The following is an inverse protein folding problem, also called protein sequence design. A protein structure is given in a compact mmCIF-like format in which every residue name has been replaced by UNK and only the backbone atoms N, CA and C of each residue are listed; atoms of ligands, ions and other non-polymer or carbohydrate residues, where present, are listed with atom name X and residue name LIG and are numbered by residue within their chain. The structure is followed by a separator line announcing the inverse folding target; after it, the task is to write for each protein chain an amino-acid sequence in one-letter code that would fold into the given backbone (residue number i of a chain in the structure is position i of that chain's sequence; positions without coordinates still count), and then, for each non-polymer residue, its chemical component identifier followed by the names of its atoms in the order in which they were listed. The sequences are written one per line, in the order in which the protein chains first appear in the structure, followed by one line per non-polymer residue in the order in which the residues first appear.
data_IF_539742068005
#
_entry.id   IF_539742068005
#
_cell.length_a   1.000
_cell.length_b   1.000
_cell.length_c   1.000
_cell.angle_alpha   90.00
_cell.angle_beta   90.00
_cell.angle_gamma   90.00
#
_symmetry.space_group_name_H-M   'P 1'
#
loop_
_entity.id
_entity.type
_entity.pdbx_description
1 polymer ?
#
# COMPACT_ATOMS: atom_id res chain seq x y z
N UNK A 1 -20.77 -4.34 25.93
CA UNK A 1 -20.86 -3.82 24.79
C UNK A 1 -19.82 -3.40 24.58
N UNK A 2 -19.67 -4.83 22.99
CA UNK A 2 -18.58 -4.84 22.10
C UNK A 2 -18.25 -2.55 21.68
N UNK A 3 -17.39 -2.39 21.92
CA UNK A 3 -17.36 -1.10 21.38
C UNK A 3 -17.32 -1.09 19.54
N UNK A 4 -18.22 -1.08 18.96
CA UNK A 4 -18.98 -0.61 17.37
C UNK A 4 -18.19 0.52 17.10
N UNK A 5 -16.83 0.44 17.05
CA UNK A 5 -15.94 1.25 16.04
C UNK A 5 -14.42 0.44 15.87
N UNK A 6 -14.40 0.15 14.57
CA UNK A 6 -13.35 -0.42 13.87
C UNK A 6 -12.50 1.06 13.81
N UNK A 7 -11.11 1.10 14.17
CA UNK A 7 -10.16 2.02 13.83
C UNK A 7 -10.19 2.59 12.34
N UNK A 8 -9.79 4.39 12.83
CA UNK A 8 -9.94 4.81 11.40
C UNK A 8 -8.58 4.47 10.68
N UNK A 9 -7.93 4.77 9.69
CA UNK A 9 -6.55 4.12 9.05
C UNK A 9 -6.55 5.83 8.32
N UNK A 10 -4.95 6.06 8.32
CA UNK A 10 -5.06 7.45 7.64
C UNK A 10 -3.64 7.00 6.54
N UNK A 11 -3.46 7.29 5.44
CA UNK A 11 -2.46 7.54 4.27
C UNK A 11 -1.89 8.73 4.37
N UNK A 12 -0.75 8.92 4.04
CA UNK A 12 -0.09 10.21 3.86
C UNK A 12 0.28 9.93 2.74
N UNK A 13 0.45 10.53 1.78
CA UNK A 13 1.07 10.29 0.01
C UNK A 13 1.92 11.39 0.36
N UNK A 14 3.54 10.98 0.44
CA UNK A 14 4.32 11.92 0.12
C UNK A 14 5.17 12.01 -1.24
N UNK A 15 5.01 13.03 -1.80
CA UNK A 15 4.65 12.86 -3.56
C UNK A 15 6.67 13.41 -4.12
N UNK A 16 7.41 13.67 -3.35
CA UNK A 16 8.90 13.67 -3.42
C UNK A 16 10.11 12.36 -3.91
N UNK A 17 10.63 12.33 -4.96
CA UNK A 17 11.45 11.19 -5.16
C UNK A 17 12.95 11.87 -5.69
N UNK A 18 13.56 11.49 -5.39
CA UNK A 18 14.98 12.02 -6.10
C UNK A 18 15.63 11.47 -7.30
N UNK A 19 15.23 10.37 -7.68
CA UNK A 19 14.63 9.62 -8.96
C UNK A 19 13.58 8.70 -8.97
N UNK A 20 13.06 8.89 -10.92
CA UNK A 20 11.88 8.37 -10.98
C UNK A 20 12.22 6.96 -11.56
N UNK A 21 11.92 5.70 -10.55
CA UNK A 21 11.91 4.44 -11.35
C UNK A 21 11.46 4.66 -12.62
N UNK A 22 12.05 3.25 -13.35
CA UNK A 22 11.16 3.19 -14.78
C UNK A 22 10.00 2.76 -15.08
N UNK A 23 9.39 1.73 -13.78
CA UNK A 23 7.82 1.10 -13.84
C UNK A 23 7.10 2.14 -12.70
N UNK A 24 7.26 3.03 -12.41
CA UNK A 24 6.25 3.58 -11.48
C UNK A 24 6.06 4.63 -12.09
N UNK A 25 4.34 4.11 -11.74
CA UNK A 25 3.25 5.48 -12.06
C UNK A 25 2.46 5.46 -11.00
N UNK A 26 3.00 5.72 -9.74
CA UNK A 26 2.55 6.90 -8.71
C UNK A 26 2.92 8.03 -8.64
N UNK A 27 2.20 8.97 -8.12
CA UNK A 27 1.80 10.48 -8.19
C UNK A 27 3.22 10.73 -7.52
N UNK A 28 4.64 10.81 -8.31
CA UNK A 28 5.84 11.31 -8.00
C UNK A 28 6.39 12.63 -8.53
N UNK A 29 7.32 13.58 -7.83
CA UNK A 29 8.05 14.36 -8.44
C UNK A 29 9.34 14.63 -8.09
N UNK A 30 10.09 14.74 -9.24
CA UNK A 30 11.50 14.64 -9.25
C UNK A 30 12.14 16.36 -9.47
N UNK A 31 13.22 16.97 -8.71
CA UNK A 31 13.94 18.11 -8.54
C UNK A 31 13.03 19.15 -7.92
N UNK A 32 11.90 18.70 -6.92
CA UNK A 32 10.97 19.65 -6.52
C UNK A 32 11.50 19.68 -4.75
N UNK A 33 12.50 19.90 -4.51
CA UNK A 33 13.13 19.42 -3.08
C UNK A 33 12.83 21.02 -2.43
N UNK A 34 13.20 22.27 -3.11
CA UNK A 34 12.60 23.91 -2.49
C UNK A 34 11.21 23.54 -1.98
N UNK A 35 10.54 22.89 -2.43
CA UNK A 35 8.73 22.81 -2.14
C UNK A 35 8.86 21.75 -0.59
N UNK A 36 9.74 21.01 0.15
CA UNK A 36 9.44 20.33 1.00
C UNK A 36 9.01 21.04 2.26
N UNK A 37 9.34 21.69 2.26
CA UNK A 37 9.27 22.91 3.79
C UNK A 37 7.66 23.22 3.53
N UNK A 38 7.67 23.31 2.65
CA UNK A 38 6.27 24.40 2.50
C UNK A 38 4.93 23.23 1.98
N UNK A 39 5.27 22.11 1.65
CA UNK A 39 4.59 20.93 1.45
C UNK A 39 4.25 20.34 2.80
N UNK A 40 5.02 20.36 3.92
CA UNK A 40 4.96 20.17 5.22
C UNK A 40 3.99 20.83 6.04
N UNK A 41 3.90 22.49 5.62
CA UNK A 41 3.46 23.16 6.29
C UNK A 41 1.74 23.00 5.85
N UNK A 42 1.90 22.36 4.48
CA UNK A 42 0.20 22.48 3.97
C UNK A 42 -0.14 21.19 4.53
N UNK A 43 0.42 20.27 4.93
CA UNK A 43 -0.14 18.95 4.95
C UNK A 43 -0.27 18.90 6.48
N UNK A 44 0.62 20.11 7.56
CA UNK A 44 0.16 19.78 9.03
C UNK A 44 -1.48 20.50 8.53
N UNK A 45 -1.51 21.20 7.77
CA UNK A 45 -2.82 22.28 7.51
C UNK A 45 -3.55 21.61 7.05
N UNK A 46 -3.52 20.67 6.20
CA UNK A 46 -5.31 19.50 5.91
C UNK A 46 -4.60 19.04 7.19
N UNK A 47 -4.16 18.00 7.89
CA UNK A 47 -4.46 17.62 8.87
C UNK A 47 -5.27 18.00 10.07
N UNK A 48 -4.58 19.69 10.45
CA UNK A 48 -5.70 20.56 11.50
C UNK A 48 -7.11 20.49 11.03
N UNK A 49 -7.14 20.24 9.67
CA UNK A 49 -8.50 20.84 8.76
C UNK A 49 -9.49 19.85 9.08
N UNK A 50 -8.88 18.49 9.08
CA UNK A 50 -9.50 17.74 8.76
C UNK A 50 -9.86 16.67 10.14
N UNK A 51 -9.18 17.44 11.19
CA UNK A 51 -9.18 17.36 12.73
C UNK A 51 -10.28 17.84 12.75
N UNK A 52 -10.91 18.92 12.53
CA UNK A 52 -11.99 19.66 12.99
C UNK A 52 -13.37 19.04 12.58
N UNK A 53 -13.29 18.78 11.58
CA UNK A 53 -14.65 17.78 10.98
C UNK A 53 -14.93 16.36 11.13
N UNK A 54 -14.25 15.75 11.14
CA UNK A 54 -13.87 14.17 11.63
C UNK A 54 -14.49 13.42 12.95
N UNK A 55 -15.16 12.68 13.09
CA UNK A 55 -15.74 11.94 13.73
C UNK A 55 -14.89 11.51 14.85
N UNK A 56 -15.24 11.28 16.32
CA UNK A 56 -14.64 10.70 17.72
C UNK A 56 -13.80 9.47 17.36
N UNK A 57 -13.34 8.85 16.36
CA UNK A 57 -13.06 8.00 16.03
C UNK A 57 -11.69 7.84 16.30
N UNK A 58 -10.83 6.70 16.81
CA UNK A 58 -9.34 6.97 16.92
C UNK A 58 -8.75 5.99 15.78
N UNK A 59 -7.43 6.42 15.62
CA UNK A 59 -6.68 5.75 14.80
C UNK A 59 -6.02 4.37 14.77
N UNK A 60 -5.94 3.98 14.17
CA UNK A 60 -5.30 2.48 14.84
C UNK A 60 -4.18 2.07 13.31
N UNK A 61 -4.18 2.94 12.22
CA UNK A 61 -3.02 2.81 11.27
C UNK A 61 -2.58 4.36 10.83
N UNK A 62 -1.48 4.23 10.54
CA UNK A 62 -0.94 5.66 9.88
C UNK A 62 0.31 5.00 8.65
N UNK A 63 -0.11 5.28 7.87
CA UNK A 63 0.75 4.73 6.51
C UNK A 63 1.55 5.94 5.74
N UNK A 64 2.57 6.23 5.89
CA UNK A 64 3.47 7.16 5.20
C UNK A 64 4.15 6.55 3.88
N UNK A 65 3.90 6.97 2.49
CA UNK A 65 3.58 6.40 0.85
C UNK A 65 3.78 7.10 0.15
N UNK A 66 3.72 6.64 -1.21
CA UNK A 66 4.10 7.66 -2.16
C UNK A 66 4.99 7.58 -3.09
N UNK A 67 5.71 8.90 -3.41
CA UNK A 67 7.00 8.89 -3.99
C UNK A 67 7.89 8.45 -2.92
N UNK A 68 9.03 8.63 -2.01
CA UNK A 68 9.91 8.19 -1.19
C UNK A 68 9.41 9.30 -0.03
N UNK A 69 8.81 8.58 0.69
CA UNK A 69 8.98 9.12 2.62
C UNK A 69 10.22 9.64 3.06
N UNK A 70 10.69 8.93 2.85
CA UNK A 70 12.58 8.74 3.51
C UNK A 70 13.16 9.88 3.09
N UNK A 71 12.56 10.83 1.54
CA UNK A 71 12.83 12.24 1.61
C UNK A 71 12.62 13.24 2.59
N UNK A 72 11.84 13.28 3.61
CA UNK A 72 11.90 14.27 4.60
C UNK A 72 12.59 13.86 5.93
N UNK A 73 12.60 14.82 6.53
CA UNK A 73 13.85 14.48 7.59
C UNK A 73 13.44 14.58 8.83
N UNK A 74 13.39 13.63 9.87
CA UNK A 74 13.19 13.83 11.05
C UNK A 74 12.65 14.64 11.69
N UNK A 75 12.96 16.26 11.15
CA UNK A 75 12.25 17.15 12.07
C UNK A 75 11.29 17.60 11.24
N UNK A 76 10.96 17.02 9.90
CA UNK A 76 9.56 17.40 9.43
C UNK A 76 8.64 16.32 9.69
N UNK A 77 8.91 15.12 10.23
CA UNK A 77 7.54 14.46 10.79
C UNK A 77 7.63 14.80 12.25
N UNK A 78 8.54 14.84 13.14
CA UNK A 78 8.24 15.60 14.60
C UNK A 78 7.05 16.64 14.30
N UNK A 79 6.98 17.87 13.15
CA UNK A 79 6.05 18.87 13.28
C UNK A 79 5.12 17.97 12.97
N UNK A 80 5.02 16.88 11.87
CA UNK A 80 3.65 16.29 10.89
C UNK A 80 3.14 15.36 12.37
N UNK A 81 3.81 14.78 12.93
CA UNK A 81 3.06 14.40 14.45
C UNK A 81 2.62 14.89 15.00
N UNK A 82 3.09 16.29 15.52
CA UNK A 82 2.49 16.88 16.52
C UNK A 82 1.28 17.26 16.06
N UNK A 83 0.87 17.84 15.03
CA UNK A 83 -0.20 18.12 14.20
C UNK A 83 -1.24 17.02 14.16
N UNK A 84 -0.62 15.61 13.85
CA UNK A 84 -1.44 14.46 13.85
C UNK A 84 -2.12 13.76 14.87
N UNK A 85 -1.20 14.28 16.53
CA UNK A 85 -1.78 13.85 17.92
C UNK A 85 -2.56 14.87 18.62
N UNK A 86 -2.82 16.34 17.69
CA UNK A 86 -3.62 17.55 17.90
C UNK A 86 -4.83 16.98 17.56
N UNK A 87 -4.47 16.58 16.00
CA UNK A 87 -5.90 16.47 15.66
C UNK A 87 -6.83 14.98 15.87
N UNK A 88 -5.80 13.59 16.34
CA UNK A 88 -6.48 12.53 16.09
C UNK A 88 -6.00 11.80 17.72
N UNK A 89 -7.10 11.20 18.10
CA UNK A 89 -6.84 10.30 18.98
C UNK A 89 -5.78 8.63 18.38
N UNK A 90 -5.28 8.15 18.78
CA UNK A 90 -4.26 7.00 18.11
C UNK A 90 -4.29 5.96 19.35
N UNK A 91 -4.98 4.72 18.80
CA UNK A 91 -4.52 3.48 19.63
C UNK A 91 -3.62 3.40 20.29
N UNK A 92 -3.59 2.41 21.58
CA UNK A 92 -1.88 2.53 22.25
C UNK A 92 -1.27 1.13 21.46
N UNK A 93 -1.62 0.60 20.13
CA UNK A 93 -1.11 -0.05 19.75
C UNK A 93 -1.03 -0.04 18.30
N UNK A 94 -1.52 1.72 17.80
CA UNK A 94 -1.62 1.54 16.28
C UNK A 94 -0.11 1.37 15.29
N UNK A 95 -0.32 1.22 14.45
CA UNK A 95 0.48 0.58 13.73
C UNK A 95 1.21 1.91 12.51
N UNK A 96 1.98 2.48 12.63
CA UNK A 96 2.55 3.52 12.09
C UNK A 96 3.96 3.08 11.38
N UNK A 97 3.37 3.24 10.00
CA UNK A 97 4.40 2.63 8.55
C UNK A 97 5.38 3.69 7.65
N UNK A 98 6.80 3.57 7.86
CA UNK A 98 6.87 4.21 7.00
C UNK A 98 7.27 3.26 5.45
N UNK A 99 7.37 3.87 4.28
CA UNK A 99 7.98 3.28 3.02
C UNK A 99 9.51 4.36 2.96
N UNK A 100 10.55 3.67 2.99
CA UNK A 100 12.05 4.13 2.92
C UNK A 100 12.80 3.16 1.70
N UNK A 101 13.73 4.62 0.93
CA UNK A 101 14.59 3.54 -0.23
C UNK A 101 16.16 3.91 0.99
N UNK A 102 16.65 2.26 0.80
CA UNK A 102 17.85 1.91 1.34
C UNK A 102 18.45 2.73 0.97
N UNK A 103 19.27 4.05 -0.08
CA UNK A 103 20.06 5.04 -0.20
C UNK A 103 19.91 5.95 0.89
N UNK A 104 18.33 6.30 1.20
CA UNK A 104 18.05 7.39 1.79
C UNK A 104 18.35 7.45 3.12
N UNK A 105 18.46 6.13 4.29
CA UNK A 105 18.44 6.03 5.43
C UNK A 105 19.65 5.48 5.88
N UNK A 106 20.01 6.03 7.32
CA UNK A 106 20.76 5.35 7.97
C UNK A 106 20.58 5.09 9.66
N UNK A 107 21.45 4.56 10.58
CA UNK A 107 21.35 3.96 11.82
C UNK A 107 20.57 5.40 12.21
N UNK A 108 21.26 6.63 12.57
CA UNK A 108 20.64 7.75 12.80
C UNK A 108 19.34 8.06 12.37
N UNK A 109 18.89 8.53 11.23
CA UNK A 109 17.95 8.48 10.41
C UNK A 109 16.39 7.52 11.44
N UNK A 110 16.77 6.25 10.94
CA UNK A 110 16.04 5.48 12.01
C UNK A 110 15.77 5.37 13.07
N UNK A 111 17.01 5.58 14.04
CA UNK A 111 16.73 5.73 15.65
C UNK A 111 15.80 7.04 15.86
N UNK A 112 16.28 8.37 15.26
CA UNK A 112 15.12 9.41 15.48
C UNK A 112 13.68 8.93 15.15
N UNK A 113 13.47 8.47 14.15
CA UNK A 113 12.02 7.95 13.33
C UNK A 113 11.13 7.34 14.77
N UNK A 114 11.75 5.96 14.82
CA UNK A 114 11.34 5.17 15.98
C UNK A 114 10.94 6.16 17.22
N UNK A 115 11.82 7.19 17.91
CA UNK A 115 11.49 8.08 18.48
C UNK A 115 9.94 9.13 18.82
N UNK A 116 9.71 9.12 17.45
CA UNK A 116 8.95 9.85 17.00
C UNK A 116 7.14 9.12 17.19
N UNK A 117 7.22 7.81 16.86
CA UNK A 117 6.81 6.96 16.75
C UNK A 117 6.44 5.97 15.78
N UNK A 118 7.40 5.68 14.30
CA UNK A 118 7.30 4.47 13.58
C UNK A 118 7.52 3.48 14.37
N UNK A 119 6.44 2.30 14.36
CA UNK A 119 7.22 1.12 14.14
C UNK A 119 7.09 -0.18 13.49
N UNK A 120 6.95 0.51 11.94
CA UNK A 120 6.57 -0.22 11.02
C UNK A 120 7.91 0.50 9.90
N UNK A 121 8.28 -0.43 8.79
CA UNK A 121 9.42 -0.01 8.08
C UNK A 121 9.46 -1.12 6.94
N UNK A 122 9.01 0.02 5.91
CA UNK A 122 9.13 -0.95 4.40
C UNK A 122 9.78 -0.50 3.53
N UNK A 123 11.17 -1.24 3.37
CA UNK A 123 12.19 -1.13 2.57
C UNK A 123 11.89 -1.78 0.82
N UNK A 124 12.17 -1.00 0.23
CA UNK A 124 12.24 -0.87 -1.50
C UNK A 124 13.34 -1.65 -2.09
N UNK A 125 13.94 -3.42 -1.53
CA UNK A 125 14.98 -3.64 -2.25
C UNK A 125 14.58 -4.06 -3.78
N UNK A 126 13.73 -4.15 -4.16
CA UNK A 126 13.09 -4.79 -5.73
C UNK A 126 13.87 -5.87 -6.16
N UNK A 127 14.89 -5.93 -5.84
CA UNK A 127 16.27 -7.29 -6.51
C UNK A 127 16.87 -6.99 -6.22
N UNK A 128 17.54 -8.13 -5.79
CA UNK A 128 19.26 -8.54 -5.37
C UNK A 128 20.36 -8.63 -6.75
N UNK A 129 19.64 -8.22 -7.87
CA UNK A 129 20.45 -8.47 -9.16
C UNK A 129 20.76 -7.05 -9.79
N UNK A 130 22.18 -6.73 -9.71
CA UNK A 130 22.25 -5.57 -10.62
C UNK A 130 21.93 -4.80 -11.81
N UNK A 131 21.52 -5.40 -12.86
CA UNK A 131 21.20 -5.71 -13.99
C UNK A 131 19.92 -5.23 -13.79
N UNK A 132 19.04 -6.03 -13.05
CA UNK A 132 17.60 -5.69 -12.38
C UNK A 132 17.39 -4.10 -12.03
N UNK A 133 18.12 -3.57 -11.26
CA UNK A 133 18.14 -2.47 -10.73
C UNK A 133 18.84 -1.28 -11.48
N UNK A 134 19.36 -1.46 -12.21
CA UNK A 134 19.87 -0.63 -13.25
C UNK A 134 18.81 -0.48 -14.55
N UNK A 135 18.00 -1.75 -14.52
CA UNK A 135 16.31 -1.76 -15.61
C UNK A 135 15.72 -0.65 -14.98
N UNK A 136 15.66 -0.81 -13.66
CA UNK A 136 14.45 -0.27 -12.69
C UNK A 136 15.00 1.84 -12.46
N UNK A 137 16.07 1.40 -12.37
CA UNK A 137 16.66 3.19 -12.42
C UNK A 137 16.98 3.55 -11.07
N UNK A 138 17.33 2.40 -9.89
CA UNK A 138 17.46 2.23 -8.75
C UNK A 138 18.77 2.87 -8.54
N UNK A 139 18.84 3.55 -7.70
CA UNK A 139 20.19 4.16 -6.65
C UNK A 139 20.57 3.20 -5.41
N UNK A 140 19.98 2.50 -5.86
CA UNK A 140 20.67 1.15 -4.29
C UNK A 140 21.39 -0.24 -5.02
N UNK A 141 22.54 -0.75 -4.16
CA UNK A 141 22.93 -2.00 -5.09
C UNK A 141 22.46 -3.08 -3.40
N UNK A 142 22.26 -4.61 -3.33
CA UNK A 142 22.18 -5.14 -2.71
C UNK A 142 22.52 -4.92 -0.70
N UNK A 143 23.99 -4.40 -1.44
CA UNK A 143 24.44 -4.29 0.00
C UNK A 143 23.98 -3.21 0.83
N UNK A 144 23.34 -2.24 0.26
CA UNK A 144 22.70 -0.69 0.69
C UNK A 144 21.49 -1.28 1.52
N UNK A 145 20.87 -2.30 0.66
CA UNK A 145 19.39 -2.91 1.11
C UNK A 145 20.22 -3.57 3.17
N UNK A 146 21.03 -4.21 2.88
CA UNK A 146 21.30 -4.80 4.04
C UNK A 146 21.92 -4.42 5.48
N UNK A 147 23.13 -3.02 4.84
CA UNK A 147 23.04 -2.28 5.78
C UNK A 147 21.83 -1.88 6.48
N UNK A 148 20.79 -1.04 5.44
CA UNK A 148 19.40 -0.31 5.87
C UNK A 148 18.54 -1.23 6.95
N UNK A 149 18.90 -2.71 6.44
CA UNK A 149 17.68 -3.63 6.96
C UNK A 149 18.73 -3.79 8.57
N UNK A 150 19.81 -4.07 8.63
CA UNK A 150 20.93 -3.71 9.94
C UNK A 150 20.57 -2.33 10.43
N UNK A 151 20.81 -1.32 10.13
CA UNK A 151 20.09 -0.31 10.53
C UNK A 151 18.86 0.00 11.19
N UNK A 152 17.88 -0.69 10.96
CA UNK A 152 16.61 -0.49 11.11
C UNK A 152 16.57 -1.52 12.78
N UNK A 153 16.81 -2.99 12.25
CA UNK A 153 17.14 -3.55 13.30
C UNK A 153 17.89 -2.46 14.56
N UNK A 154 19.09 -2.36 14.59
CA UNK A 154 19.91 -1.55 15.50
C UNK A 154 19.10 -0.84 15.97
N UNK A 155 17.81 -0.12 15.46
CA UNK A 155 17.36 1.23 15.58
C UNK A 155 15.73 0.92 16.58
N UNK A 156 15.87 -0.06 16.44
CA UNK A 156 14.92 -1.44 17.42
C UNK A 156 13.45 -1.62 16.38
N UNK A 157 13.60 -1.31 15.52
CA UNK A 157 12.52 -2.05 14.21
C UNK A 157 12.01 -3.42 14.73
N UNK A 158 10.72 -3.72 15.17
CA UNK A 158 10.72 -5.35 15.04
C UNK A 158 9.57 -5.75 13.74
N UNK A 159 9.25 -4.71 13.19
CA UNK A 159 8.14 -5.02 12.44
C UNK A 159 9.24 -4.81 10.88
N UNK A 160 9.74 -5.12 10.03
CA UNK A 160 10.36 -4.79 8.91
C UNK A 160 9.76 -5.49 7.45
N UNK A 161 9.47 -4.69 6.44
CA UNK A 161 8.76 -5.23 4.99
C UNK A 161 10.13 -5.11 4.10
N UNK A 162 10.09 -5.86 3.13
CA UNK A 162 10.76 -5.97 2.29
C UNK A 162 10.07 -6.39 1.10
N UNK A 163 10.16 -5.02 -0.20
CA UNK A 163 9.30 -4.87 -1.38
C UNK A 163 10.22 -5.80 -2.53
N UNK A 164 9.58 -6.81 -3.52
CA UNK A 164 10.34 -7.26 -4.18
C UNK A 164 9.71 -7.49 -5.69
N UNK A 165 10.10 -7.16 -6.92
CA UNK A 165 9.59 -6.99 -7.74
C UNK A 165 10.18 -8.55 -9.12
N UNK A 166 8.75 -9.25 -8.98
CA UNK A 166 9.55 -10.63 -10.28
C UNK A 166 8.43 -10.21 -11.36
N UNK A 167 8.45 -11.10 -12.69
CA UNK A 167 8.28 -11.17 -14.27
C UNK A 167 8.45 -9.84 -14.72
N UNK A 168 10.20 -9.61 -14.56
CA UNK A 168 10.57 -8.37 -14.99
C UNK A 168 11.31 -8.70 -15.92
N UNK A 169 11.50 -7.77 -17.24
CA UNK A 169 12.13 -8.01 -18.74
C UNK A 169 13.68 -8.39 -18.71
N UNK A 170 14.03 -9.32 -19.09
CA UNK A 170 15.17 -10.52 -18.99
C UNK A 170 15.40 -10.77 -17.68
N UNK A 171 14.44 -10.87 -16.82
CA UNK A 171 14.79 -11.36 -15.49
C UNK A 171 14.76 -13.49 -15.93
N UNK A 172 15.78 -13.79 -15.39
CA UNK A 172 15.29 -15.27 -15.21
C UNK A 172 14.92 -15.78 -13.90
N UNK A 173 14.75 -16.81 -14.08
CA UNK A 173 14.09 -18.26 -12.72
C UNK A 173 15.81 -18.09 -11.49
N UNK A 174 16.56 -18.11 -11.91
CA UNK A 174 17.71 -17.83 -11.38
C UNK A 174 17.97 -16.79 -10.84
N UNK A 175 17.83 -15.42 -12.00
CA UNK A 175 17.49 -14.05 -10.74
C UNK A 175 16.71 -13.93 -9.79
N UNK A 176 15.50 -14.57 -10.01
CA UNK A 176 14.60 -14.90 -8.90
C UNK A 176 14.79 -15.51 -8.04
N UNK A 177 15.24 -16.74 -7.95
CA UNK A 177 15.86 -17.38 -6.86
C UNK A 177 16.75 -16.86 -6.02
N UNK A 178 17.88 -16.07 -6.69
CA UNK A 178 19.00 -15.35 -6.07
C UNK A 178 18.58 -14.19 -4.88
N UNK A 179 17.14 -13.33 -5.54
CA UNK A 179 16.46 -12.45 -5.13
C UNK A 179 15.85 -12.62 -3.83
N UNK A 180 15.00 -14.08 -3.78
CA UNK A 180 14.29 -14.59 -2.97
C UNK A 180 15.49 -15.14 -1.78
N UNK A 181 16.69 -15.49 -2.27
CA UNK A 181 17.61 -16.24 -1.32
C UNK A 181 18.23 -14.99 -0.60
N UNK A 182 18.43 -14.01 -0.92
CA UNK A 182 19.55 -12.72 -0.16
C UNK A 182 18.35 -12.22 0.51
N UNK A 183 17.07 -12.15 -0.03
CA UNK A 183 16.06 -11.19 1.32
C UNK A 183 15.57 -12.46 2.46
N UNK A 184 15.15 -13.61 1.88
CA UNK A 184 15.32 -14.66 3.31
C UNK A 184 16.30 -14.47 4.25
N UNK A 185 17.92 -14.32 3.86
CA UNK A 185 18.96 -14.41 4.40
C UNK A 185 19.21 -12.78 5.59
N UNK A 186 17.93 -11.67 4.88
CA UNK A 186 18.25 -10.88 5.79
C UNK A 186 16.13 -10.68 6.69
N UNK A 187 16.04 -11.92 6.76
CA UNK A 187 14.91 -12.36 7.43
C UNK A 187 13.78 -11.37 7.82
N UNK A 188 13.20 -10.71 7.14
CA UNK A 188 11.92 -9.44 7.31
C UNK A 188 10.99 -10.64 7.96
N UNK A 189 10.29 -9.32 8.72
CA UNK A 189 9.00 -9.68 9.42
C UNK A 189 7.65 -9.79 8.24
N UNK A 190 8.04 -9.19 7.45
CA UNK A 190 6.96 -8.73 6.54
C UNK A 190 7.66 -9.16 5.22
N UNK A 191 6.97 -9.41 3.89
CA UNK A 191 7.51 -9.80 2.47
C UNK A 191 6.52 -9.38 1.68
N UNK A 192 6.86 -8.66 0.40
CA UNK A 192 5.64 -7.67 -0.45
C UNK A 192 6.51 -8.46 -1.71
N UNK A 193 5.84 -9.17 -2.71
CA UNK A 193 6.40 -9.31 -3.89
C UNK A 193 5.09 -9.29 -5.02
N UNK A 194 5.51 -7.99 -6.04
CA UNK A 194 4.76 -7.74 -7.00
C UNK A 194 5.30 -7.83 -8.31
N UNK A 195 4.54 -8.68 -8.68
CA UNK A 195 4.75 -8.84 -10.41
C UNK A 195 4.87 -7.00 -11.34
N UNK A 196 5.77 -7.22 -11.82
CA UNK A 196 5.69 -5.84 -12.70
C UNK A 196 4.64 -6.37 -13.78
N UNK A 197 3.54 -4.86 -13.39
CA UNK A 197 2.58 -4.97 -14.25
C UNK A 197 3.13 -3.50 -15.24
N UNK A 198 3.00 -3.41 -15.96
CA UNK A 198 3.07 -2.39 -17.37
C UNK A 198 2.26 -0.96 -17.37
N UNK A 199 2.48 -0.26 -16.44
CA UNK A 199 1.98 0.87 -16.46
C UNK A 199 1.88 1.68 -17.53
N UNK A 200 0.75 2.51 -18.13
CA UNK A 200 0.54 3.48 -19.05
C UNK A 200 1.35 4.76 -18.71
N UNK A 201 1.94 5.60 -19.39
CA UNK A 201 2.78 6.51 -19.07
C UNK A 201 4.24 6.59 -18.29
N UNK A 202 4.44 5.04 -18.41
CA UNK A 202 5.87 4.44 -17.56
C UNK A 202 6.99 4.42 -18.99
N UNK A 203 7.88 5.01 -18.25
CA UNK A 203 9.75 4.78 -19.30
C UNK A 203 8.89 3.10 -19.60
N UNK A 204 9.30 2.22 -18.62
CA UNK A 204 9.17 1.21 -19.46
C UNK A 204 8.04 0.63 -20.22
N UNK A 205 6.70 0.92 -20.15
CA UNK A 205 5.75 0.78 -21.11
C UNK A 205 6.25 1.30 -22.02
N UNK A 206 6.62 2.61 -22.24
CA UNK A 206 7.09 3.14 -23.47
C UNK A 206 8.97 2.13 -24.32
N UNK A 207 9.69 1.47 -23.12
CA UNK A 207 10.38 0.83 -23.78
C UNK A 207 10.05 -0.49 -24.33
N UNK A 208 9.00 -1.22 -23.84
CA UNK A 208 8.25 -2.33 -24.18
C UNK A 208 8.20 -2.57 -25.19
N UNK A 209 6.97 -0.95 -25.58
CA UNK A 209 6.36 -0.46 -27.03
C UNK A 209 7.54 -0.60 -28.44
N UNK A 210 8.61 -0.06 -27.74
CA UNK A 210 9.42 0.36 -28.98
C UNK A 210 10.45 -1.26 -29.03
N UNK A 211 10.12 -1.90 -28.49
CA UNK A 211 11.17 -2.86 -28.60
C UNK A 211 12.38 -3.22 -27.89
N UNK A 212 12.47 -1.95 -27.31
CA UNK A 212 13.48 -1.63 -26.34
C UNK A 212 14.38 -2.84 -25.56
N UNK A 213 13.50 -3.22 -24.63
CA UNK A 213 13.24 -4.48 -23.72
C UNK A 213 11.87 -5.30 -24.09
N UNK A 214 11.94 -6.71 -24.07
CA UNK A 214 11.21 -7.36 -23.99
C UNK A 214 9.88 -7.82 -23.04
N UNK A 215 8.95 -8.17 -23.92
CA UNK A 215 7.22 -8.14 -23.09
C UNK A 215 7.63 -8.94 -22.21
N UNK A 216 7.20 -8.69 -20.39
CA UNK A 216 7.18 -9.54 -19.69
C UNK A 216 6.57 -10.96 -20.14
N UNK A 217 6.88 -11.88 -19.68
CA UNK A 217 6.39 -13.13 -19.55
C UNK A 217 5.10 -13.91 -18.53
N UNK A 218 4.42 -13.34 -18.75
CA UNK A 218 3.29 -14.14 -17.98
C UNK A 218 3.17 -15.63 -17.29
N UNK A 219 3.51 -16.45 -18.15
CA UNK A 219 3.90 -17.89 -17.57
C UNK A 219 5.00 -18.12 -16.65
N UNK A 220 6.14 -17.65 -16.93
CA UNK A 220 7.60 -17.82 -16.21
C UNK A 220 7.09 -16.80 -14.97
N UNK A 221 6.38 -15.75 -15.01
CA UNK A 221 5.83 -14.63 -13.65
C UNK A 221 4.91 -15.78 -12.73
N UNK A 222 4.49 -16.81 -13.64
CA UNK A 222 3.50 -17.66 -12.61
C UNK A 222 4.32 -18.60 -12.11
N UNK A 223 5.43 -18.94 -12.70
CA UNK A 223 6.71 -20.23 -11.95
C UNK A 223 6.89 -19.41 -10.90
N UNK A 224 7.77 -17.87 -11.45
CA UNK A 224 8.34 -17.15 -10.05
C UNK A 224 7.23 -16.83 -9.10
N UNK A 225 6.02 -16.91 -9.10
CA UNK A 225 5.08 -16.64 -7.89
C UNK A 225 5.08 -17.78 -6.98
N UNK A 226 5.08 -19.14 -7.96
CA UNK A 226 4.46 -20.29 -6.90
C UNK A 226 5.71 -21.10 -6.29
N UNK A 227 6.83 -20.91 -7.06
CA UNK A 227 8.06 -20.89 -6.43
C UNK A 227 8.37 -20.28 -5.27
N UNK A 228 7.93 -18.70 -4.81
CA UNK A 228 7.93 -18.08 -3.88
C UNK A 228 7.28 -17.87 -3.25
N UNK A 229 6.15 -18.86 -3.29
CA UNK A 229 4.86 -19.24 -2.30
C UNK A 229 5.67 -20.31 -1.15
N UNK A 230 5.84 -21.41 -2.42
CA UNK A 230 6.20 -22.73 -1.76
C UNK A 230 7.82 -22.11 -1.01
N UNK A 231 8.55 -21.30 -1.33
CA UNK A 231 9.85 -21.32 -0.46
C UNK A 231 9.64 -19.94 0.85
N UNK A 232 8.98 -19.21 0.52
CA UNK A 232 8.41 -18.04 1.91
C UNK A 232 7.85 -19.01 2.77
N UNK A 233 6.36 -20.25 2.65
CA UNK A 233 6.03 -21.35 3.16
C UNK A 233 7.01 -21.68 4.08
N UNK A 234 8.13 -22.47 3.45
CA UNK A 234 8.95 -23.54 4.06
C UNK A 234 9.73 -22.58 5.16
N UNK A 235 9.92 -21.30 5.20
CA UNK A 235 10.30 -20.31 5.96
C UNK A 235 9.79 -19.95 6.44
N UNK A 236 8.19 -20.08 6.68
CA UNK A 236 7.38 -20.16 7.62
C UNK A 236 7.00 -18.72 7.95
N UNK A 237 6.81 -18.29 6.26
CA UNK A 237 5.82 -17.01 6.28
C UNK A 237 4.30 -17.31 5.67
N UNK A 238 3.51 -16.96 6.08
CA UNK A 238 1.75 -17.07 5.80
C UNK A 238 1.44 -16.07 4.63
N UNK A 239 0.75 -16.24 3.87
CA UNK A 239 0.58 -15.29 2.48
C UNK A 239 -0.79 -15.14 3.03
N UNK A 240 -1.23 -14.19 3.37
CA UNK A 240 -2.54 -13.25 3.78
C UNK A 240 -3.10 -12.52 2.72
N UNK A 241 -2.89 -11.79 1.90
CA UNK A 241 -2.97 -11.37 0.44
C UNK A 241 -2.41 -11.73 -0.60
N UNK A 242 -2.39 -11.67 -1.78
CA UNK A 242 -2.05 -12.14 -3.01
C UNK A 242 -0.68 -11.59 -3.07
N UNK A 243 -0.31 -10.42 -2.76
CA UNK A 243 1.10 -9.88 -3.07
C UNK A 243 1.51 -9.94 -1.74
N UNK A 244 1.40 -10.20 -0.34
CA UNK A 244 2.17 -10.12 1.15
C UNK A 244 2.15 -11.25 1.62
N UNK A 245 3.35 -11.57 2.24
CA UNK A 245 3.60 -12.52 3.50
C UNK A 245 4.36 -12.28 4.61
N UNK A 246 3.61 -12.25 5.98
CA UNK A 246 3.96 -11.97 6.77
C UNK A 246 4.38 -13.42 7.84
N UNK A 247 5.43 -12.94 9.05
CA UNK A 247 5.24 -13.51 9.80
C UNK A 247 4.20 -13.51 10.96
N UNK A 248 3.46 -14.78 12.06
CA UNK A 248 2.30 -14.39 12.58
C UNK A 248 2.26 -13.37 13.47
N UNK A 249 1.59 -11.97 13.17
CA UNK A 249 1.03 -10.85 13.65
C UNK A 249 2.02 -9.84 13.30
N UNK A 250 2.49 -9.97 11.68
CA UNK A 250 3.54 -9.14 11.45
C UNK A 250 2.38 -8.42 9.96
N UNK A 251 1.14 -8.71 9.71
CA UNK A 251 0.35 -8.63 8.33
C UNK A 251 0.21 -7.00 8.60
N UNK A 252 0.51 -6.65 7.49
CA UNK A 252 0.25 -5.02 7.46
C UNK A 252 -1.19 -4.52 7.80
N UNK A 253 -1.10 -3.84 9.02
CA UNK A 253 -2.72 -3.77 9.64
C UNK A 253 -3.46 -2.56 8.10
N UNK A 254 -2.34 -1.66 8.37
CA UNK A 254 -2.91 -0.61 7.00
C UNK A 254 -3.75 -1.29 5.86
N UNK A 255 -2.40 -1.95 5.27
CA UNK A 255 -2.88 -3.10 3.73
C UNK A 255 -3.86 -3.80 4.18
N UNK A 256 -4.33 -5.22 5.36
CA UNK A 256 -5.60 -5.18 5.85
C UNK A 256 -7.16 -4.08 5.86
N UNK A 257 -6.52 -2.97 6.08
CA UNK A 257 -8.17 -2.36 6.22
C UNK A 257 -8.39 -1.91 4.55
N UNK A 258 -7.52 -2.02 3.63
CA UNK A 258 -7.90 -1.06 3.02
C UNK A 258 -8.98 -2.68 2.14
N UNK A 259 -8.08 -3.81 2.27
CA UNK A 259 -8.31 -5.21 1.65
C UNK A 259 -9.52 -5.64 2.35
N UNK A 260 -10.21 -5.25 3.33
CA UNK A 260 -11.82 -5.67 3.81
C UNK A 260 -12.49 -4.66 3.60
N UNK A 261 -12.22 -3.39 2.92
CA UNK A 261 -12.98 -2.48 2.21
C UNK A 261 -14.16 -1.52 3.45
N UNK A 262 -12.48 -1.30 3.78
CA UNK A 262 -13.23 -0.54 5.50
C UNK A 262 -12.66 0.70 5.07
N UNK A 263 -12.90 2.11 6.12
CA UNK A 263 -12.96 3.38 5.45
C UNK A 263 -11.46 4.17 6.20
N UNK A 264 -10.96 4.42 5.15
CA UNK A 264 -9.49 4.98 5.34
C UNK A 264 -9.32 6.15 4.86
N UNK A 265 -8.77 7.69 5.56
CA UNK A 265 -8.39 8.83 5.05
C UNK A 265 -7.45 8.76 4.41
N UNK A 266 -7.16 9.27 3.14
CA UNK A 266 -6.12 9.83 2.36
C UNK A 266 -5.67 11.39 2.20
N UNK A 267 -4.29 11.80 2.91
CA UNK A 267 -3.88 13.07 3.32
C UNK A 267 -2.44 13.22 1.85
N UNK A 268 -2.32 14.81 1.98
CA UNK A 268 -1.31 14.78 1.01
C UNK A 268 -1.85 14.71 -0.88
N UNK A 269 -0.81 15.15 -1.97
CA UNK A 269 -1.57 14.96 -2.91
C UNK A 269 -0.98 13.97 -3.54
N UNK A 270 -2.29 13.67 -4.42
CA UNK A 270 -2.25 12.37 -5.28
C UNK A 270 -2.73 11.24 -4.03
N UNK A 271 -3.36 11.64 -2.98
CA UNK A 271 -3.43 10.70 -1.94
C UNK A 271 -4.82 10.61 -2.57
N UNK A 272 -5.55 8.87 -2.11
CA UNK A 272 -7.32 8.43 -2.39
C UNK A 272 -7.02 7.98 -0.81
N UNK A 273 -8.42 8.48 -0.25
CA UNK A 273 -9.63 8.38 0.69
C UNK A 273 -10.84 7.16 0.47
N UNK A 274 -11.40 6.70 1.67
CA UNK A 274 -12.83 6.02 1.57
C UNK A 274 -13.26 6.37 2.97
N UNK A 275 -13.73 7.45 2.76
CA UNK A 275 -14.62 7.28 4.22
C UNK A 275 -16.10 8.13 4.40
N UNK A 276 -17.06 7.64 5.35
CA UNK A 276 -17.97 8.59 5.62
C UNK A 276 -19.12 7.76 4.12
N UNK A 277 -18.86 6.57 3.14
CA UNK A 277 -19.72 6.29 1.73
C UNK A 277 -19.38 7.55 0.86
N UNK A 278 -17.95 7.90 0.88
CA UNK A 278 -17.26 8.58 -0.07
C UNK A 278 -15.86 7.84 -0.58
N UNK A 279 -16.28 8.01 -2.04
CA UNK A 279 -14.42 7.64 -2.19
C UNK A 279 -13.55 9.30 -3.08
N UNK A 280 -12.80 9.67 -2.41
CA UNK A 280 -12.22 10.75 -2.85
C UNK A 280 -10.77 10.95 -3.79
N UNK A 281 -10.28 12.01 -4.05
CA UNK A 281 -9.07 11.73 -4.44
C UNK A 281 -8.37 13.47 -4.49
N UNK A 282 -7.22 13.72 -3.87
CA UNK A 282 -6.55 14.64 -3.72
C UNK A 282 -5.67 15.72 -4.91
N UNK A 283 -5.93 16.78 -5.35
CA UNK A 283 -5.25 17.27 -6.02
C UNK A 283 -3.70 16.84 -6.05
N UNK A 284 -3.25 16.07 -7.25
CA UNK A 284 -1.91 15.69 -7.52
C UNK A 284 -0.52 16.92 -7.39
N UNK A 285 -0.80 17.82 -7.73
CA UNK A 285 0.25 18.84 -7.92
C UNK A 285 0.65 19.24 -6.78
N UNK A 286 2.03 19.00 -6.41
CA UNK A 286 2.21 19.23 -4.87
C UNK A 286 2.36 21.17 -5.28
N UNK A 287 2.38 21.68 -5.93
CA UNK A 287 2.42 23.32 -6.32
C UNK A 287 0.84 23.76 -5.91
N UNK A 288 0.47 23.59 -6.46
CA UNK A 288 -1.63 23.63 -6.41
C UNK A 288 -1.67 23.04 -5.14
N UNK A 289 -1.47 21.87 -4.78
CA UNK A 289 -2.08 21.97 -2.88
C UNK A 289 -1.48 22.79 -2.08
N UNK A 290 0.25 23.38 -2.55
CA UNK A 290 0.76 23.75 -1.33
C UNK A 290 -0.15 25.14 -1.25
N UNK A 291 -0.51 25.65 -2.64
CA UNK A 291 -0.84 27.15 -2.65
C UNK A 291 -2.60 27.05 -2.41
N UNK A 292 -3.17 26.12 -2.51
CA UNK A 292 -4.61 26.26 -2.24
C UNK A 292 -5.02 25.64 -0.48
N UNK A 293 -3.88 24.82 0.49
CA UNK A 293 -3.68 24.83 1.25
C UNK A 293 -3.37 26.13 2.51
N UNK A 294 -2.20 26.74 1.97
CA UNK A 294 -1.71 28.08 2.59
C UNK A 294 -2.69 29.49 2.34
N UNK A 295 -3.54 29.43 1.32
CA UNK A 295 -4.66 30.44 0.75
C UNK A 295 -5.96 30.17 1.92
N UNK A 296 -5.77 29.30 2.75
CA UNK A 296 -6.87 29.07 3.70
C UNK A 296 -6.74 30.34 4.87
N UNK A 297 -8.25 30.89 4.44
CA UNK A 297 -8.75 31.65 5.95
C UNK A 297 -9.46 31.00 6.65
N UNK A 298 -9.25 31.55 8.21
CA UNK A 298 -9.21 30.68 9.30
C UNK A 298 -10.75 30.47 9.59
N UNK A 299 -11.43 31.93 8.68
CA UNK A 299 -12.66 32.04 8.88
C UNK A 299 -13.83 31.30 7.70
N UNK A 300 -12.92 30.04 6.84
CA UNK A 300 -13.31 29.46 5.91
C UNK A 300 -14.73 29.11 6.31
N UNK A 301 -15.87 28.51 5.62
CA UNK A 301 -16.86 27.69 6.06
C UNK A 301 -16.09 25.79 5.80
N UNK A 302 -16.39 25.17 6.43
CA UNK A 302 -15.59 24.30 7.16
C UNK A 302 -16.85 22.68 5.84
N UNK A 303 -16.06 22.35 4.90
CA UNK A 303 -16.43 21.40 4.13
C UNK A 303 -16.73 20.02 5.11
N UNK A 304 -17.78 18.93 4.78
CA UNK A 304 -18.52 17.99 5.38
C UNK A 304 -17.26 16.89 5.03
N UNK A 305 -16.72 16.11 6.47
CA UNK A 305 -16.33 14.87 6.45
C UNK A 305 -16.36 13.82 4.88
N UNK A 306 -15.41 13.36 4.74
CA UNK A 306 -13.77 13.97 4.62
C UNK A 306 -13.18 14.35 4.02
N UNK A 307 -14.13 15.28 3.62
CA UNK A 307 -13.70 16.67 2.22
C UNK A 307 -12.69 17.60 3.06
N UNK A 308 -11.47 18.03 2.43
CA UNK A 308 -10.84 19.17 1.98
C UNK A 308 -10.81 20.21 1.14
N UNK A 309 -10.13 21.35 1.34
CA UNK A 309 -10.27 22.09 -0.23
C UNK A 309 -9.31 22.06 -0.85
N UNK A 310 -8.57 20.73 -0.99
CA UNK A 310 -7.55 20.47 -1.64
C UNK A 310 -7.94 18.87 -2.52
N UNK A 311 -9.36 18.04 -2.26
CA UNK A 311 -10.08 17.69 -2.90
C UNK A 311 -10.37 18.00 -4.09
N UNK A 312 -10.08 16.90 -5.66
CA UNK A 312 -10.01 17.09 -6.94
C UNK A 312 -11.20 16.53 -7.46
N UNK A 313 -11.53 15.20 -6.88
CA UNK A 313 -12.41 13.97 -7.06
C UNK A 313 -12.77 13.81 -6.19
N UNK A 314 -14.34 13.68 -6.15
CA UNK A 314 -15.42 13.12 -5.24
C UNK A 314 -16.58 11.88 -6.01
N UNK A 315 -17.00 10.90 -5.26
CA UNK A 315 -17.32 9.72 -5.87
C UNK A 315 -18.24 9.30 -4.29
N UNK A 316 -19.86 9.41 -4.59
CA UNK A 316 -20.91 9.17 -3.44
C UNK A 316 -20.94 7.74 -4.17
N UNK A 317 -20.52 6.61 -3.23
CA UNK A 317 -20.88 5.56 -3.33
C UNK A 317 -22.00 4.56 -3.36
N UNK A 318 -22.87 4.37 -4.15
CA UNK A 318 -23.49 3.50 -3.64
C UNK A 318 -23.98 1.62 -3.52
N UNK A 319 -24.86 1.43 -3.09
CA UNK A 319 -24.65 0.14 -2.38
C UNK A 319 -24.15 -0.80 -3.55
N UNK A 320 -24.31 -0.91 -4.70
CA UNK A 320 -23.58 -1.46 -5.82
C UNK A 320 -22.21 -1.49 -5.67
N UNK A 321 -22.01 -0.06 -5.83
CA UNK A 321 -20.50 0.22 -5.59
C UNK A 321 -19.46 -0.67 -4.76
N UNK A 322 -20.24 -0.68 -3.24
CA UNK A 322 -19.34 -1.00 -2.06
C UNK A 322 -19.32 -2.88 -2.17
N UNK A 323 -20.05 -3.36 -2.87
CA UNK A 323 -20.41 -4.58 -3.07
C UNK A 323 -19.31 -4.72 -3.71
N UNK A 324 -19.73 -4.46 -5.25
CA UNK A 324 -18.38 -4.81 -6.05
C UNK A 324 -16.88 -4.38 -5.24
N UNK A 325 -16.47 -3.41 -4.97
CA UNK A 325 -15.31 -2.96 -3.78
C UNK A 325 -15.20 -4.02 -2.69
N UNK A 326 -16.09 -4.61 -1.84
CA UNK A 326 -16.06 -6.03 -1.44
C UNK A 326 -15.69 -7.01 -1.63
N UNK A 327 -16.11 -7.37 -3.18
CA UNK A 327 -15.60 -8.43 -3.67
C UNK A 327 -14.42 -8.22 -4.27
N UNK A 328 -14.22 -7.34 -5.06
CA UNK A 328 -12.50 -6.95 -5.46
C UNK A 328 -11.37 -6.81 -4.32
N UNK A 329 -12.32 -6.12 -3.31
CA UNK A 329 -10.55 -6.22 -2.18
C UNK A 329 -11.09 -7.45 -1.36
N UNK A 330 -11.89 -7.73 -0.91
CA UNK A 330 -11.88 -9.59 -0.27
C UNK A 330 -11.32 -10.48 -0.66
N UNK A 331 -12.04 -10.89 -1.98
CA UNK A 331 -11.17 -11.83 -2.59
C UNK A 331 -9.42 -12.06 -3.03
N UNK A 332 -8.95 -11.12 -2.67
CA UNK A 332 -7.15 -10.96 -2.44
C UNK A 332 -6.71 -11.55 -0.98
N UNK A 333 -8.00 -11.76 -0.23
CA UNK A 333 -7.40 -11.76 0.98
C UNK A 333 -7.43 -13.57 1.06
N UNK A 334 -6.62 -14.40 1.52
CA UNK A 334 -6.67 -15.54 0.39
C UNK A 334 -6.69 -16.47 1.84
N UNK A 335 -6.51 -16.49 2.91
CA UNK A 335 -7.61 -16.98 3.92
C UNK A 335 -8.91 -16.81 4.26
N UNK A 336 -8.92 -15.44 4.64
CA UNK A 336 -9.67 -14.64 4.78
C UNK A 336 -11.28 -14.84 3.84
N UNK A 337 -10.48 -14.76 2.51
CA UNK A 337 -11.50 -14.33 1.36
C UNK A 337 -13.07 -13.33 2.03
N UNK A 338 -14.35 -13.47 1.71
CA UNK A 338 -15.35 -12.85 1.79
C UNK A 338 -16.07 -13.41 2.89
N UNK A 339 -16.43 -12.97 3.73
CA UNK A 339 -17.57 -14.21 4.88
C UNK A 339 -18.59 -13.78 4.61
N UNK A 340 -19.43 -14.72 4.09
CA UNK A 340 -20.62 -14.63 3.93
C UNK A 340 -21.57 -14.16 5.23
N UNK A 341 -21.14 -14.21 6.28
CA UNK A 341 -21.99 -13.64 7.20
C UNK A 341 -22.00 -11.99 7.21
N UNK A 342 -20.71 -11.81 6.99
CA UNK A 342 -20.26 -10.22 7.47
C UNK A 342 -20.85 -9.60 6.17
N UNK A 343 -20.78 -10.46 4.69
CA UNK A 343 -21.47 -9.65 3.64
C UNK A 343 -23.08 -9.59 3.69
N UNK A 344 -23.66 -10.41 4.64
CA UNK A 344 -24.89 -10.05 4.40
C UNK A 344 -25.38 -9.70 5.63
N UNK A 345 -24.52 -9.10 6.61
CA UNK A 345 -25.26 -8.02 7.24
C UNK A 345 -24.43 -6.60 6.99
N UNK A 346 -23.86 -6.52 6.35
CA UNK A 346 -23.58 -5.34 5.26
C UNK A 346 -24.18 -4.73 4.08
N UNK A 347 -24.59 -5.86 3.65
CA UNK A 347 -25.49 -5.60 2.32
C UNK A 347 -26.90 -5.99 2.56
N UNK A 348 -27.77 -6.62 3.53
CA UNK A 348 -28.99 -7.50 3.64
C UNK A 348 -29.19 -8.76 2.48
N UNK A 349 -28.06 -8.98 2.10
CA UNK A 349 -28.19 -10.12 0.84
C UNK A 349 -27.07 -11.18 1.30
N UNK A 350 -27.46 -12.57 1.10
CA UNK A 350 -25.93 -13.10 0.64
C UNK A 350 -25.61 -13.20 -0.71
N UNK A 351 -23.94 -13.67 -0.38
CA UNK A 351 -23.17 -13.40 -1.82
C UNK A 351 -23.95 -14.64 -2.28
N UNK A 352 -23.85 -15.73 -2.19
CA UNK A 352 -24.60 -17.21 -3.28
C UNK A 352 -25.86 -16.77 -4.08
N UNK A 353 -26.52 -15.88 -2.81
CA UNK A 353 -27.81 -15.59 -3.87
C UNK A 353 -27.53 -14.21 -4.76
N UNK A 354 -26.69 -13.48 -4.56
CA UNK A 354 -26.12 -12.49 -5.48
C UNK A 354 -25.66 -13.42 -6.84
N UNK A 355 -24.85 -13.69 -6.55
CA UNK A 355 -23.68 -14.42 -7.70
C UNK A 355 -23.72 -15.68 -7.88
N UNK A 356 -24.73 -16.90 -7.35
CA UNK A 356 -24.10 -18.50 -7.50
C UNK A 356 -24.14 -18.82 -8.34
N UNK A 357 -24.73 -18.92 -9.44
CA UNK A 357 -24.10 -19.34 -10.52
C UNK A 357 -23.03 -19.16 -11.09
N UNK A 358 -22.49 -17.61 -10.90
CA UNK A 358 -21.17 -17.46 -11.41
C UNK A 358 -19.70 -18.31 -10.17
N UNK A 359 -20.23 -18.47 -9.25
CA UNK A 359 -19.72 -18.54 -8.45
C UNK A 359 -19.63 -20.46 -8.85
N UNK A 360 -20.28 -20.88 -8.74
CA UNK A 360 -20.14 -22.54 -8.72
C UNK A 360 -19.59 -22.82 -10.29
N UNK A 361 -19.80 -21.94 -11.09
CA UNK A 361 -19.13 -21.91 -12.21
C UNK A 361 -17.62 -21.72 -12.28
N UNK A 362 -16.95 -20.82 -11.31
CA UNK A 362 -15.48 -20.61 -11.34
C UNK A 362 -15.28 -21.82 -10.25
N UNK A 363 -15.97 -22.48 -9.51
CA UNK A 363 -15.62 -23.33 -8.66
C UNK A 363 -15.72 -24.71 -8.99
N UNK A 364 -16.21 -24.87 -10.36
CA UNK A 364 -16.11 -26.37 -11.08
C UNK A 364 -15.38 -25.95 -11.98
N UNK A 365 -14.43 -24.62 -12.46
CA UNK A 365 -13.29 -24.81 -12.99
C UNK A 365 -12.16 -24.82 -11.57
N UNK A 366 -11.86 -24.95 -10.41
CA UNK A 366 -11.52 -24.96 -9.60
C UNK A 366 -10.70 -23.36 -9.38
N UNK A 367 -11.07 -22.71 -9.49
CA UNK A 367 -10.72 -20.78 -9.37
C UNK A 367 -11.06 -20.34 -8.15
N UNK A 368 -12.09 -20.83 -7.89
CA UNK A 368 -12.84 -20.49 -6.20
C UNK A 368 -13.57 -21.13 -5.38
N UNK A 369 -13.43 -21.60 -3.93
CA UNK A 369 -13.68 -22.32 -3.55
C UNK A 369 -14.55 -21.91 -2.13
N UNK A 370 -15.59 -21.92 -2.23
CA UNK A 370 -16.65 -21.43 -0.95
C UNK A 370 -17.50 -22.34 -0.12
N UNK A 371 -17.32 -22.10 1.02
CA UNK A 371 -18.24 -22.84 2.04
C UNK A 371 -19.52 -22.05 2.80
N UNK A 372 -20.19 -22.47 4.08
CA UNK A 372 -21.00 -21.61 4.53
C UNK A 372 -20.78 -20.86 5.15
N UNK A 373 -19.38 -20.12 5.30
CA UNK A 373 -18.53 -19.59 6.23
C UNK A 373 -18.23 -18.03 5.12
N UNK A 374 -17.01 -18.61 3.76
CA UNK A 374 -16.79 -17.55 3.23
C UNK A 374 -16.82 -17.99 1.42
N UNK A 375 -16.29 -17.14 0.96
CA UNK A 375 -15.81 -17.46 -0.64
C UNK A 375 -14.54 -17.01 -0.64
N UNK A 376 -13.84 -17.92 -1.47
CA UNK A 376 -12.40 -17.72 -1.53
C UNK A 376 -11.60 -17.81 -3.51
N UNK A 377 -10.34 -17.38 -3.18
CA UNK A 377 -9.60 -18.02 -4.49
C UNK A 377 -8.84 -19.29 -4.04
N UNK A 378 -8.84 -20.10 -5.11
CA UNK A 378 -7.97 -21.31 -4.71
C UNK A 378 -6.52 -20.78 -5.15
N UNK A 379 -5.47 -21.66 -4.78
CA UNK A 379 -4.16 -21.18 -5.71
C UNK A 379 -4.18 -21.15 -6.59
N UNK A 380 -4.57 -21.93 -7.53
CA UNK A 380 -5.43 -21.45 -9.13
C UNK A 380 -5.97 -20.80 -9.52
N UNK A 381 -6.58 -20.15 -8.64
CA UNK A 381 -7.95 -19.09 -8.87
C UNK A 381 -6.61 -18.18 -8.62
N UNK A 382 -5.68 -17.52 -7.71
CA UNK A 382 -4.97 -16.49 -7.40
C UNK A 382 -3.84 -16.12 -8.89
N UNK A 383 -3.48 -16.75 -9.47
CA UNK A 383 -3.01 -16.84 -10.74
C UNK A 383 -3.97 -16.12 -11.64
N UNK A 384 -5.34 -16.51 -11.39
CA UNK A 384 -5.92 -16.03 -12.58
C UNK A 384 -7.15 -15.01 -11.94
N UNK A 385 -6.91 -14.23 -11.16
CA UNK A 385 -7.96 -13.63 -9.95
C UNK A 385 -8.67 -12.37 -10.79
N UNK A 386 -8.21 -11.64 -11.80
CA UNK A 386 -8.47 -10.60 -12.53
C UNK A 386 -9.79 -11.54 -13.45
N UNK A 387 -9.47 -12.78 -13.67
CA UNK A 387 -10.84 -12.56 -14.38
C UNK A 387 -12.05 -13.37 -13.80
N UNK A 388 -12.09 -13.52 -12.35
CA UNK A 388 -12.49 -13.68 -11.59
C UNK A 388 -13.10 -12.39 -11.07
N UNK A 389 -12.53 -11.51 -10.60
CA UNK A 389 -12.58 -10.20 -10.63
C UNK A 389 -13.89 -9.00 -11.29
N UNK A 390 -13.11 -9.06 -12.99
CA UNK A 390 -14.00 -8.83 -13.91
C UNK A 390 -15.43 -9.18 -14.37
N UNK A 391 -15.59 -10.44 -13.90
CA UNK A 391 -16.84 -11.15 -13.75
C UNK A 391 -17.77 -10.95 -12.66
N UNK A 392 -17.23 -10.62 -11.88
CA UNK A 392 -17.94 -10.35 -10.51
C UNK A 392 -18.51 -8.91 -10.60
N UNK A 393 -18.03 -7.77 -11.03
CA UNK A 393 -17.90 -5.98 -11.14
C UNK A 393 -19.18 -5.77 -12.05
#
# INVERSE_FOLDING_TARGET
MKPTHNPLAVYVHIPFCHVKCTYCAFNTYIGLDALVDSFVEALIEEIKYIGRVRPSQRVGTIFFGGGTPSVLTPAHYTRIFAALHDSFAFDGDAEISLEVNPADVSYGYLRALREIGFNRISIGMQSANAHELRLFNRRHDNDAVARAVSAARGAGFGNLNLDLMYGNPHQTMGDWENSLQAMLTLKPDHVSLYALTLEEGTPMQDWVEKGRVPEPDDDLAADMYDFATAQLGAAGYVQYEISNWAKAGHECAHNLQYWRNMPYLGLGPGAHGFANGVRYSVLLSPQRYIKTMMALDGNAALLDYPLTPVVDQVNVLTQKDEITDTLLMGLRLIGEGVPRQAFRERFGIDLLDLHGDLLRGFAARGLIAFDDERVKLTDQGRLLSNLVFRALV
#
